data_IF_746976221621
#
_entry.id   IF_746976221621
#
_cell.length_a   1.000
_cell.length_b   1.000
_cell.length_c   1.000
_cell.angle_alpha   90.00
_cell.angle_beta   90.00
_cell.angle_gamma   90.00
#
_symmetry.space_group_name_H-M   'P 1'
#
loop_
_entity.id
_entity.type
_entity.pdbx_description
1 polymer ?
#
# COMPACT_ATOMS: atom_id res chain seq x y z
N UNK A 1 -5.05 -43.49 9.82
CA UNK A 1 -3.64 -43.75 8.57
C UNK A 1 -3.41 -41.94 7.71
N UNK A 2 -4.64 -41.64 7.23
CA UNK A 2 -4.61 -40.46 6.39
C UNK A 2 -3.80 -39.09 6.44
N UNK A 3 -4.28 -38.77 8.17
CA UNK A 3 -3.42 -37.48 8.71
C UNK A 3 -2.17 -37.61 9.31
N UNK A 4 -1.72 -38.77 9.81
CA UNK A 4 -0.37 -38.81 9.80
C UNK A 4 0.43 -38.82 8.76
N UNK A 5 0.15 -39.25 7.35
CA UNK A 5 0.75 -39.01 6.24
C UNK A 5 0.59 -37.88 5.44
N UNK A 6 0.01 -37.23 5.82
CA UNK A 6 -0.38 -35.64 5.25
C UNK A 6 0.65 -34.72 6.27
N UNK A 7 0.60 -35.33 7.24
CA UNK A 7 1.43 -34.01 8.67
C UNK A 7 3.00 -34.42 8.25
N UNK A 8 3.73 -35.63 7.81
CA UNK A 8 4.78 -36.06 7.54
C UNK A 8 5.29 -35.42 6.16
N UNK A 9 4.21 -35.63 5.30
CA UNK A 9 4.53 -34.61 3.90
C UNK A 9 4.87 -33.58 4.07
N UNK A 10 3.68 -32.41 5.37
CA UNK A 10 4.20 -31.17 5.51
C UNK A 10 5.72 -30.94 5.88
N UNK A 11 5.71 -31.78 6.97
CA UNK A 11 7.13 -31.66 7.74
C UNK A 11 8.20 -32.13 6.75
N UNK A 12 8.20 -32.95 5.91
CA UNK A 12 9.59 -32.72 4.70
C UNK A 12 9.84 -31.99 3.96
N UNK A 13 8.43 -31.32 3.53
CA UNK A 13 8.61 -30.40 2.58
C UNK A 13 9.15 -28.81 3.20
N UNK A 14 8.57 -28.60 4.98
CA UNK A 14 9.14 -27.42 5.28
C UNK A 14 10.58 -27.56 5.47
N UNK A 15 10.92 -28.89 6.22
CA UNK A 15 12.52 -29.13 6.29
C UNK A 15 13.94 -29.05 4.68
N UNK A 16 12.78 -29.54 3.78
CA UNK A 16 13.92 -29.30 2.71
C UNK A 16 13.44 -28.00 2.77
N UNK A 17 12.72 -27.06 2.40
CA UNK A 17 13.14 -25.68 2.10
C UNK A 17 13.81 -24.90 2.82
N UNK A 18 14.04 -25.35 4.26
CA UNK A 18 14.55 -24.33 5.32
C UNK A 18 16.21 -24.63 5.48
N UNK A 19 16.36 -26.14 5.39
CA UNK A 19 17.56 -26.39 5.12
C UNK A 19 18.63 -25.95 3.65
N UNK A 20 17.97 -25.61 2.81
CA UNK A 20 18.55 -25.08 1.79
C UNK A 20 19.07 -23.32 2.25
N UNK A 21 20.23 -23.23 2.57
CA UNK A 21 20.43 -21.42 2.72
C UNK A 21 20.70 -20.95 1.92
N UNK A 22 20.89 -21.49 0.73
CA UNK A 22 20.63 -20.76 -0.45
C UNK A 22 19.44 -20.28 -0.81
N UNK A 23 18.32 -20.85 -0.60
CA UNK A 23 16.67 -20.81 -0.99
C UNK A 23 16.47 -19.71 0.14
N UNK A 24 17.05 -19.99 1.80
CA UNK A 24 16.83 -19.16 2.53
C UNK A 24 17.04 -17.05 2.24
N UNK A 25 18.14 -17.15 1.49
CA UNK A 25 18.33 -16.03 0.83
C UNK A 25 17.35 -15.68 0.21
N UNK A 26 17.22 -16.31 -1.16
CA UNK A 26 16.14 -15.79 -2.15
C UNK A 26 14.73 -15.92 -1.39
N UNK A 27 14.34 -16.87 -0.20
CA UNK A 27 12.81 -16.54 -0.10
C UNK A 27 12.59 -15.40 0.97
N UNK A 28 13.87 -15.15 1.54
CA UNK A 28 13.49 -13.77 2.68
C UNK A 28 14.78 -12.47 2.09
N UNK A 29 15.98 -12.68 2.25
CA UNK A 29 16.66 -11.94 1.64
C UNK A 29 16.47 -10.48 0.77
N UNK A 30 16.41 -11.81 -0.52
CA UNK A 30 16.23 -11.06 -1.87
C UNK A 30 14.61 -9.85 -1.67
N UNK A 31 13.28 -10.19 -1.73
CA UNK A 31 12.59 -9.31 -1.00
C UNK A 31 12.68 -8.51 -0.29
N UNK A 32 13.03 -8.69 0.99
CA UNK A 32 13.85 -7.40 1.73
C UNK A 32 14.51 -6.42 1.64
N UNK A 33 16.17 -7.20 0.47
CA UNK A 33 16.75 -6.25 0.02
C UNK A 33 16.16 -5.23 -0.59
N UNK A 34 14.98 -6.07 -1.74
CA UNK A 34 14.25 -5.05 -3.35
C UNK A 34 13.37 -4.26 -2.25
N UNK A 35 12.42 -4.80 -1.36
CA UNK A 35 11.94 -3.84 -0.69
C UNK A 35 12.46 -2.20 0.18
N UNK A 36 13.62 -2.55 0.45
CA UNK A 36 14.45 -1.58 1.62
C UNK A 36 14.76 -0.41 -0.42
N UNK A 37 15.44 -1.34 -0.83
CA UNK A 37 16.26 -0.41 -2.22
C UNK A 37 14.79 0.22 -2.72
N UNK A 38 13.88 -0.30 -2.91
CA UNK A 38 12.81 0.30 -3.71
C UNK A 38 12.27 1.50 -2.75
N UNK A 39 12.27 0.91 -1.41
CA UNK A 39 11.71 2.15 -0.82
C UNK A 39 12.61 3.42 -0.42
N UNK A 40 14.41 3.13 -0.45
CA UNK A 40 14.80 4.02 -0.58
C UNK A 40 14.96 4.76 -1.96
N UNK A 41 14.51 4.42 -3.02
CA UNK A 41 14.11 4.88 -4.61
C UNK A 41 12.47 5.72 -4.24
N UNK A 42 11.91 5.12 -3.86
CA UNK A 42 10.74 5.69 -3.83
C UNK A 42 10.60 6.93 -2.51
N UNK A 43 11.61 7.44 -1.78
CA UNK A 43 11.81 8.09 -0.45
C UNK A 43 10.98 8.00 0.22
N UNK A 44 10.92 6.51 1.04
CA UNK A 44 10.45 6.07 1.85
C UNK A 44 11.59 6.21 3.52
N UNK A 45 12.87 5.62 3.04
CA UNK A 45 14.15 6.45 3.31
C UNK A 45 14.34 7.13 3.28
N UNK A 46 13.71 8.49 2.35
CA UNK A 46 14.03 9.82 2.37
C UNK A 46 14.22 10.62 3.42
N UNK A 47 14.31 10.31 4.43
CA UNK A 47 14.32 11.03 5.59
C UNK A 47 16.27 11.75 5.03
N UNK A 48 16.66 11.78 4.53
CA UNK A 48 18.11 12.05 3.95
C UNK A 48 18.17 13.44 3.81
N UNK A 49 18.34 14.14 5.34
CA UNK A 49 18.45 15.20 5.32
C UNK A 49 18.24 16.79 5.66
N UNK A 50 16.69 16.93 5.86
CA UNK A 50 16.09 17.48 6.73
C UNK A 50 14.65 17.33 6.30
N UNK A 51 13.55 17.26 7.52
CA UNK A 51 12.22 17.69 6.89
C UNK A 51 11.72 18.74 5.69
N UNK A 52 11.02 18.33 4.33
CA UNK A 52 10.50 18.62 3.28
C UNK A 52 10.54 20.30 3.68
N UNK A 53 10.68 20.86 2.83
CA UNK A 53 10.82 22.51 2.78
C UNK A 53 9.71 22.95 2.18
N UNK A 54 8.65 23.81 3.00
CA UNK A 54 7.46 24.41 2.50
C UNK A 54 7.85 25.86 2.60
N UNK A 55 8.57 26.42 1.60
CA UNK A 55 8.47 27.65 1.47
C UNK A 55 6.86 28.96 2.09
N UNK A 56 7.60 29.45 2.73
CA UNK A 56 6.48 30.30 3.11
C UNK A 56 6.42 31.80 2.78
N UNK A 57 5.24 32.30 1.99
CA UNK A 57 5.45 33.87 1.49
C UNK A 57 4.16 34.95 1.90
N UNK A 58 4.93 35.06 3.19
CA UNK A 58 3.93 36.20 3.44
C UNK A 58 3.73 37.89 3.25
N UNK A 59 2.80 38.05 2.49
CA UNK A 59 2.39 39.27 2.15
C UNK A 59 1.67 40.05 3.26
N UNK A 60 1.45 39.44 4.42
CA UNK A 60 0.72 39.99 5.43
C UNK A 60 1.72 40.96 6.15
N UNK A 61 2.33 40.28 6.87
CA UNK A 61 3.17 40.58 7.98
C UNK A 61 2.58 41.04 9.36
N UNK A 62 1.66 40.39 9.51
CA UNK A 62 1.35 40.39 10.83
C UNK A 62 1.43 39.66 12.07
N UNK A 63 0.75 40.22 13.27
CA UNK A 63 1.05 39.39 14.47
C UNK A 63 0.40 37.72 14.25
N UNK A 64 -1.01 38.03 13.59
CA UNK A 64 -1.16 36.17 12.97
C UNK A 64 -1.17 36.01 11.68
N UNK A 65 -0.48 36.93 10.85
CA UNK A 65 0.75 35.76 9.95
C UNK A 65 1.55 35.16 10.95
N UNK A 66 2.09 36.21 11.78
CA UNK A 66 3.71 35.07 12.47
C UNK A 66 3.32 33.99 13.97
N UNK A 67 1.86 34.15 14.10
CA UNK A 67 1.56 33.44 14.74
C UNK A 67 1.18 31.83 14.17
N UNK A 68 0.49 32.30 13.04
CA UNK A 68 0.12 30.77 11.79
C UNK A 68 1.67 30.09 11.63
N UNK A 69 2.42 31.20 11.32
CA UNK A 69 3.98 30.84 10.47
C UNK A 69 4.67 29.98 11.57
N UNK A 70 4.73 30.34 13.34
CA UNK A 70 4.84 29.57 14.30
C UNK A 70 4.73 28.01 14.54
N UNK A 71 3.17 27.96 14.52
CA UNK A 71 2.28 26.75 14.45
C UNK A 71 3.31 25.88 13.58
N UNK A 72 2.77 26.50 12.02
CA UNK A 72 3.18 25.54 10.98
C UNK A 72 4.71 24.74 11.39
N UNK A 73 5.90 25.94 12.05
CA UNK A 73 7.37 25.92 12.20
C UNK A 73 7.19 24.93 13.29
N UNK A 74 6.54 24.66 13.98
CA UNK A 74 6.76 23.83 14.91
C UNK A 74 6.17 22.09 14.92
N UNK A 75 5.75 22.08 13.72
CA UNK A 75 5.67 20.72 13.04
C UNK A 75 6.77 19.60 12.44
N UNK A 76 6.56 18.21 13.13
CA UNK A 76 8.31 17.56 12.95
C UNK A 76 7.96 17.11 11.67
N UNK A 77 6.84 17.30 10.84
CA UNK A 77 6.71 16.62 9.56
C UNK A 77 7.15 17.24 8.27
N UNK A 78 7.16 18.76 8.54
CA UNK A 78 8.25 19.72 7.10
C UNK A 78 8.59 20.54 8.17
N UNK A 79 9.67 21.35 7.08
CA UNK A 79 10.69 22.63 7.33
C UNK A 79 10.09 23.67 6.50
N UNK A 80 9.47 24.37 7.57
CA UNK A 80 8.95 25.92 7.25
C UNK A 80 9.73 26.47 7.18
N UNK A 81 9.92 27.09 5.60
CA UNK A 81 11.27 28.20 5.72
C UNK A 81 10.82 29.08 5.16
N UNK A 82 10.77 30.75 6.02
CA UNK A 82 10.33 31.76 5.42
C UNK A 82 11.05 32.08 4.35
N UNK A 83 9.96 32.36 3.28
CA UNK A 83 10.90 33.21 2.12
C UNK A 83 10.95 34.59 2.50
N UNK A 84 12.83 35.29 2.27
CA UNK A 84 13.34 36.65 2.65
C UNK A 84 12.23 37.96 1.37
N UNK A 85 12.01 37.02 0.71
CA UNK A 85 11.59 37.92 -0.24
C UNK A 85 9.99 37.86 -0.32
N UNK A 86 9.13 39.51 -0.53
CA UNK A 86 7.66 39.68 -0.50
C UNK A 86 7.56 39.03 -2.03
N UNK A 87 6.94 37.40 -2.05
CA UNK A 87 6.64 37.46 -3.63
C UNK A 87 5.07 37.78 -3.70
N UNK A 88 4.97 38.03 -4.89
CA UNK A 88 3.88 38.11 -5.36
C UNK A 88 2.81 36.32 -5.96
N UNK A 89 1.95 36.06 -5.39
CA UNK A 89 1.29 34.63 -5.03
C UNK A 89 1.26 34.53 -6.71
N UNK A 90 1.61 34.81 -8.01
CA UNK A 90 2.42 34.58 -9.04
C UNK A 90 3.69 33.68 -9.04
N UNK A 91 4.12 35.15 -8.65
CA UNK A 91 6.14 34.24 -8.29
C UNK A 91 5.85 32.53 -7.34
N UNK A 92 5.28 32.94 -6.55
CA UNK A 92 4.49 31.78 -5.79
C UNK A 92 4.34 30.58 -6.60
N UNK A 93 3.41 30.91 -7.32
CA UNK A 93 3.27 29.76 -8.33
C UNK A 93 4.29 29.16 -9.59
N UNK A 94 4.96 30.41 -9.69
CA UNK A 94 6.43 30.09 -11.25
C UNK A 94 6.83 28.94 -10.21
N UNK A 95 7.32 29.30 -9.17
CA UNK A 95 8.64 28.78 -8.41
C UNK A 95 8.34 27.22 -8.09
N UNK A 96 6.92 26.59 -8.03
CA UNK A 96 6.50 25.19 -7.56
C UNK A 96 6.05 24.85 -9.63
N UNK A 97 6.07 25.60 -10.21
CA UNK A 97 5.76 24.88 -11.76
C UNK A 97 7.41 24.61 -12.59
N UNK A 98 8.51 25.82 -12.09
CA UNK A 98 9.54 25.35 -12.37
C UNK A 98 10.42 24.40 -11.98
N UNK A 99 9.85 23.32 -10.63
CA UNK A 99 10.34 22.68 -9.80
C UNK A 99 11.41 23.20 -9.24
N UNK A 100 11.63 24.62 -8.86
CA UNK A 100 12.44 25.14 -7.84
C UNK A 100 12.17 25.11 -6.62
N UNK A 101 10.58 25.01 -6.21
CA UNK A 101 10.19 24.78 -4.53
C UNK A 101 9.38 24.03 -4.84
N UNK A 102 9.48 22.75 -3.55
CA UNK A 102 8.91 21.61 -3.58
C UNK A 102 6.94 21.78 -3.21
N UNK A 103 6.99 23.01 -2.14
CA UNK A 103 5.68 23.27 -2.08
C UNK A 103 6.28 24.91 -1.46
N UNK A 104 4.79 25.97 -1.58
CA UNK A 104 4.51 27.02 -1.33
C UNK A 104 3.18 27.46 -0.65
N UNK A 105 3.59 27.94 0.90
CA UNK A 105 2.37 28.96 1.78
C UNK A 105 2.32 30.30 0.92
N UNK A 106 1.12 30.51 0.36
CA UNK A 106 0.87 32.15 0.69
C UNK A 106 0.16 32.48 1.26
N UNK A 107 0.67 33.82 2.35
CA UNK A 107 -0.35 34.05 2.78
C UNK A 107 -0.70 35.51 2.41
N UNK A 108 -1.82 35.89 1.93
CA UNK A 108 -2.30 36.84 1.36
C UNK A 108 -2.06 38.47 2.01
N UNK A 109 -2.10 39.84 1.86
CA UNK A 109 -2.10 41.69 2.09
C UNK A 109 -3.24 41.60 2.60
N UNK A 110 -3.81 41.56 4.41
CA UNK A 110 -4.86 41.69 4.75
C UNK A 110 -5.54 40.71 5.37
N UNK A 111 -4.69 39.97 5.67
CA UNK A 111 -4.52 38.60 6.40
C UNK A 111 -5.58 38.77 7.45
N UNK A 112 -4.94 39.22 8.96
CA UNK A 112 -5.51 39.41 10.22
C UNK A 112 -6.07 40.54 10.05
N UNK A 113 -6.15 41.59 8.78
CA UNK A 113 -8.18 42.19 8.88
C UNK A 113 -9.06 41.63 8.46
N UNK A 114 -8.70 40.53 7.98
CA UNK A 114 -9.79 39.66 7.27
C UNK A 114 -10.42 38.80 8.40
N UNK A 115 -9.47 38.14 9.45
CA UNK A 115 -9.67 37.66 10.47
C UNK A 115 -10.35 38.46 11.84
N UNK A 116 -10.30 39.49 11.59
CA UNK A 116 -10.49 40.51 12.56
C UNK A 116 -11.81 40.92 12.08
N UNK A 117 -12.17 41.17 10.86
CA UNK A 117 -13.59 41.47 10.66
C UNK A 117 -14.81 40.56 10.20
N UNK A 118 -13.92 38.76 10.13
CA UNK A 118 -14.65 37.83 10.19
C UNK A 118 -15.24 37.91 8.66
N UNK A 119 -14.76 38.57 7.90
CA UNK A 119 -14.65 38.16 6.47
C UNK A 119 -13.78 36.83 5.89
N UNK A 120 -14.29 36.21 4.85
CA UNK A 120 -13.58 34.97 4.52
C UNK A 120 -12.37 35.22 3.82
N UNK A 121 -11.18 34.35 4.61
CA UNK A 121 -9.57 34.92 4.23
C UNK A 121 -9.31 33.21 3.26
N UNK A 122 -8.67 33.47 2.11
CA UNK A 122 -8.37 32.15 1.67
C UNK A 122 -6.83 32.31 1.45
N UNK A 123 -6.28 31.11 2.11
CA UNK A 123 -4.71 31.10 1.90
C UNK A 123 -4.30 29.92 0.83
N UNK A 124 -3.50 30.61 0.10
CA UNK A 124 -3.15 29.80 -1.28
C UNK A 124 -1.96 29.01 -0.96
N UNK A 125 -1.99 27.33 -1.30
CA UNK A 125 -1.22 26.65 -1.30
C UNK A 125 -0.82 26.03 -2.30
N UNK A 126 0.52 26.22 -2.78
CA UNK A 126 0.79 25.25 -4.36
C UNK A 126 2.09 24.67 -3.98
N UNK A 127 1.52 23.40 -4.46
CA UNK A 127 2.74 22.58 -4.59
C UNK A 127 2.58 21.70 -5.75
N UNK A 128 4.14 20.52 -5.95
CA UNK A 128 3.77 19.57 -6.55
C UNK A 128 3.04 18.32 -6.65
N UNK A 129 2.77 17.66 -6.86
CA UNK A 129 1.98 16.36 -6.95
C UNK A 129 2.97 15.34 -6.74
N UNK A 130 3.77 15.25 -7.42
CA UNK A 130 4.85 14.06 -7.88
C UNK A 130 5.35 14.05 -6.19
N UNK A 131 5.10 14.58 -5.15
CA UNK A 131 5.95 14.68 -3.70
C UNK A 131 5.43 14.06 -3.11
N UNK A 132 5.64 13.46 -2.12
CA UNK A 132 4.86 13.16 -0.89
C UNK A 132 4.79 14.04 0.41
N UNK A 133 5.81 14.35 -0.03
CA UNK A 133 6.23 15.50 1.38
C UNK A 133 5.26 16.93 1.37
N UNK A 134 4.79 16.89 0.00
CA UNK A 134 3.72 18.09 -0.17
C UNK A 134 2.49 17.49 0.24
N UNK A 135 1.68 16.28 -0.03
CA UNK A 135 0.78 16.18 0.92
C UNK A 135 0.50 16.07 1.84
N UNK A 136 1.63 15.73 2.61
CA UNK A 136 2.14 15.78 3.90
C UNK A 136 1.76 17.40 4.67
N UNK A 137 2.28 18.05 4.20
CA UNK A 137 2.38 19.59 4.43
C UNK A 137 1.24 20.28 4.50
N UNK A 138 0.04 19.39 2.98
CA UNK A 138 -0.64 20.38 3.06
C UNK A 138 -1.89 19.93 4.38
N UNK A 139 -1.87 18.70 4.63
CA UNK A 139 -3.14 17.51 5.47
C UNK A 139 -2.55 18.71 7.10
N UNK A 140 -1.30 18.73 7.38
CA UNK A 140 -0.84 19.49 8.46
C UNK A 140 -1.51 21.03 8.65
N UNK A 141 -1.53 21.85 7.51
CA UNK A 141 -1.90 23.07 7.13
C UNK A 141 -3.07 22.96 7.18
N UNK A 142 -4.09 22.00 6.85
CA UNK A 142 -5.70 21.57 6.79
C UNK A 142 -6.15 21.49 8.40
N UNK A 143 -5.11 21.17 9.53
CA UNK A 143 -5.14 20.71 10.53
C UNK A 143 -5.07 22.12 11.31
N UNK A 144 -4.00 22.82 11.02
CA UNK A 144 -3.76 23.90 11.52
C UNK A 144 -5.15 25.49 11.50
N UNK A 145 -5.49 25.39 10.13
CA UNK A 145 -5.96 26.55 9.99
C UNK A 145 -7.53 26.06 10.40
N UNK A 146 -8.10 24.53 11.13
CA UNK A 146 -8.58 24.05 11.56
C UNK A 146 -8.56 24.42 13.33
N UNK A 147 -7.54 24.37 13.71
CA UNK A 147 -7.32 24.57 14.78
C UNK A 147 -7.26 26.10 15.20
N UNK A 148 -7.19 26.77 14.33
CA UNK A 148 -6.90 28.18 14.74
C UNK A 148 -8.30 28.58 14.26
N UNK A 149 -9.01 28.37 13.89
CA UNK A 149 -10.81 28.30 13.56
C UNK A 149 -11.18 27.91 14.59
N UNK A 150 -11.42 26.60 15.16
CA UNK A 150 -11.71 26.13 16.57
C UNK A 150 -11.31 26.82 17.60
N UNK A 151 -10.21 27.45 17.59
CA UNK A 151 -9.51 28.18 19.14
C UNK A 151 -10.24 29.82 18.75
N UNK A 152 -10.66 30.25 17.57
CA UNK A 152 -11.20 31.84 17.50
C UNK A 152 -12.58 31.47 17.90
N UNK A 153 -13.11 30.57 17.50
CA UNK A 153 -14.67 30.26 18.03
C UNK A 153 -14.76 30.30 19.75
N UNK A 154 -13.88 29.59 20.26
CA UNK A 154 -14.15 29.21 21.76
C UNK A 154 -13.47 30.67 22.30
N UNK A 155 -12.59 31.17 21.72
CA UNK A 155 -12.26 32.67 21.95
C UNK A 155 -13.31 33.69 22.24
N UNK A 156 -14.37 33.88 20.98
CA UNK A 156 -15.05 34.68 20.73
C UNK A 156 -16.22 34.56 21.53
N UNK A 157 -16.79 32.88 21.65
CA UNK A 157 -17.65 32.14 22.47
C UNK A 157 -17.61 32.47 23.78
N UNK A 158 -16.09 33.01 24.26
CA UNK A 158 -15.56 33.33 25.25
C UNK A 158 -15.91 34.83 25.94
N UNK A 159 -15.63 35.45 24.92
CA UNK A 159 -15.47 37.25 25.10
C UNK A 159 -17.24 37.50 24.69
N UNK A 160 -18.10 36.69 24.90
CA UNK A 160 -19.45 36.79 24.68
C UNK A 160 -20.34 35.69 25.49
N UNK A 161 -21.69 35.64 25.85
CA UNK A 161 -22.46 34.56 25.93
C UNK A 161 -22.31 33.90 25.59
N UNK A 162 -22.26 32.48 25.96
CA UNK A 162 -22.22 30.75 24.80
C UNK A 162 -23.04 30.87 24.42
N UNK A 163 -23.32 31.26 23.06
CA UNK A 163 -24.36 30.54 22.29
C UNK A 163 -23.91 29.62 21.08
N UNK A 164 -24.85 28.31 21.65
CA UNK A 164 -24.98 27.75 20.96
C UNK A 164 -25.22 27.10 19.22
N UNK A 165 -26.13 27.81 19.12
CA UNK A 165 -26.54 28.66 18.08
C UNK A 165 -25.69 28.74 17.01
N UNK A 166 -24.52 30.24 17.69
CA UNK A 166 -23.74 30.96 16.80
C UNK A 166 -22.28 30.02 16.57
N UNK A 167 -22.33 29.26 18.51
CA UNK A 167 -21.37 27.98 17.78
C UNK A 167 -21.11 27.28 16.08
N UNK A 168 -22.27 26.56 16.01
CA UNK A 168 -22.42 25.87 15.53
C UNK A 168 -22.48 26.51 13.46
N UNK A 169 -22.97 27.90 13.83
CA UNK A 169 -22.98 28.64 12.51
C UNK A 169 -21.68 28.78 12.18
N UNK A 170 -20.81 29.15 13.07
CA UNK A 170 -19.53 29.57 12.53
C UNK A 170 -18.78 27.81 12.29
N UNK A 171 -18.97 26.82 13.32
CA UNK A 171 -18.31 25.33 12.80
C UNK A 171 -19.09 25.08 11.10
N UNK A 172 -19.98 25.58 11.10
CA UNK A 172 -20.47 24.55 9.36
C UNK A 172 -20.03 25.76 8.08
N UNK A 173 -20.03 27.33 8.72
CA UNK A 173 -19.51 28.08 7.41
C UNK A 173 -18.01 28.31 7.88
N UNK A 174 -16.88 27.62 7.25
CA UNK A 174 -15.83 27.85 7.78
C UNK A 174 -15.23 29.34 7.24
N UNK A 175 -14.62 30.43 7.32
CA UNK A 175 -14.06 31.38 7.13
C UNK A 175 -12.44 31.32 6.49
N UNK A 176 -11.78 30.67 7.08
CA UNK A 176 -10.15 30.54 6.65
C UNK A 176 -10.74 29.21 5.21
N UNK A 177 -10.56 29.53 4.85
CA UNK A 177 -10.66 28.43 3.49
C UNK A 177 -9.05 28.22 2.55
N UNK A 178 -8.18 27.09 2.43
CA UNK A 178 -7.07 26.70 2.06
C UNK A 178 -7.37 26.73 0.40
N UNK A 179 -6.88 27.35 -0.10
CA UNK A 179 -7.12 27.46 -1.47
C UNK A 179 -5.79 26.20 -1.80
N UNK A 180 -5.64 25.73 -1.87
CA UNK A 180 -4.61 24.25 -2.79
C UNK A 180 -4.90 24.15 -3.76
N UNK A 181 -3.93 24.78 -5.21
CA UNK A 181 -3.66 24.53 -6.21
C UNK A 181 -2.79 24.07 -6.72
N UNK A 182 -2.70 22.88 -7.58
CA UNK A 182 -1.68 21.73 -7.73
C UNK A 182 -1.41 22.60 -9.20
N UNK A 183 0.33 22.56 -9.47
CA UNK A 183 0.93 23.27 -10.50
C UNK A 183 1.52 21.73 -10.64
N UNK A 184 1.03 21.01 -10.94
CA UNK A 184 1.63 19.78 -11.38
C UNK A 184 1.46 19.10 -12.90
N UNK A 185 2.33 18.71 -13.71
CA UNK A 185 1.04 17.96 -14.85
C UNK A 185 -0.15 17.27 -14.55
N UNK A 186 -0.98 18.09 -14.99
CA UNK A 186 -2.89 17.97 -14.71
C UNK A 186 -3.23 16.62 -14.91
N UNK A 187 -2.74 15.83 -15.03
CA UNK A 187 -3.15 14.51 -15.70
C UNK A 187 -3.30 13.53 -14.45
N UNK A 188 -2.49 13.60 -13.35
CA UNK A 188 -2.86 12.57 -12.26
C UNK A 188 -3.42 13.13 -10.94
N UNK A 189 -3.57 14.10 -10.66
CA UNK A 189 -3.94 14.65 -9.21
C UNK A 189 -4.96 14.40 -8.15
N UNK A 190 -6.11 13.37 -9.01
CA UNK A 190 -6.96 13.00 -8.21
C UNK A 190 -6.78 11.47 -7.39
N UNK A 191 -5.83 11.45 -7.47
CA UNK A 191 -4.95 9.96 -7.18
C UNK A 191 -3.92 9.95 -5.64
N UNK A 192 -5.28 9.72 -4.68
CA UNK A 192 -5.14 9.92 -2.90
C UNK A 192 -3.83 8.83 -2.98
N UNK A 193 -2.45 9.25 -3.34
CA UNK A 193 -1.15 8.84 -2.70
C UNK A 193 -1.02 8.27 -1.24
N UNK A 194 -1.63 7.08 -1.22
CA UNK A 194 -0.54 6.29 -0.23
C UNK A 194 0.52 6.72 0.08
N UNK A 195 1.27 6.97 1.52
CA UNK A 195 2.52 7.61 1.29
C UNK A 195 3.29 6.01 0.76
N UNK A 196 4.29 6.42 0.30
CA UNK A 196 5.19 5.74 -0.73
C UNK A 196 5.84 4.54 0.46
N UNK A 197 5.88 3.86 1.34
CA UNK A 197 6.45 3.52 2.57
C UNK A 197 5.11 2.08 2.06
N UNK A 198 3.72 2.86 2.62
CA UNK A 198 2.48 1.92 2.69
C UNK A 198 2.69 1.07 1.23
N UNK A 199 2.99 1.45 0.51
CA UNK A 199 2.58 0.78 -0.71
C UNK A 199 3.56 -0.16 -1.04
N UNK A 200 5.16 0.65 -0.79
CA UNK A 200 6.17 -0.69 -1.12
C UNK A 200 6.21 -2.12 -0.71
N UNK A 201 6.57 -1.95 1.13
CA UNK A 201 6.58 -3.12 1.66
C UNK A 201 5.61 -3.96 1.38
N UNK A 202 4.07 -3.89 1.64
CA UNK A 202 3.08 -4.42 0.91
C UNK A 202 3.14 -5.18 -0.44
N UNK A 203 3.51 -4.43 -1.35
CA UNK A 203 3.24 -4.63 -2.69
C UNK A 203 4.53 -5.84 -2.74
N UNK A 204 5.75 -5.58 -2.80
CA UNK A 204 6.58 -6.58 -2.82
C UNK A 204 6.82 -7.47 -2.06
N UNK A 205 5.85 -7.71 -0.62
CA UNK A 205 5.52 -8.81 -0.07
C UNK A 205 4.64 -9.88 -0.78
N UNK A 206 3.81 -8.82 -1.07
CA UNK A 206 2.54 -10.42 -2.19
C UNK A 206 3.42 -10.32 -3.44
N UNK A 207 4.34 -9.86 -3.85
CA UNK A 207 5.06 -10.02 -4.97
C UNK A 207 5.46 -11.30 -5.10
N UNK A 208 6.37 -11.11 -4.19
CA UNK A 208 7.53 -12.22 -4.02
C UNK A 208 7.11 -13.27 -3.00
N UNK A 209 5.90 -13.63 -2.49
CA UNK A 209 4.95 -14.73 -1.71
C UNK A 209 4.50 -15.12 -3.45
N UNK A 210 3.75 -14.34 -4.23
CA UNK A 210 3.24 -14.97 -5.62
C UNK A 210 4.61 -15.39 -5.83
N UNK A 211 5.22 -15.15 -6.38
CA UNK A 211 6.68 -15.48 -6.89
C UNK A 211 7.03 -16.37 -6.63
N UNK A 212 7.30 -17.18 -5.37
CA UNK A 212 7.50 -17.90 -4.76
C UNK A 212 6.58 -19.59 -4.61
N UNK A 213 5.22 -18.82 -4.61
CA UNK A 213 4.02 -19.85 -5.19
C UNK A 213 4.29 -20.28 -6.55
N UNK A 214 4.24 -19.14 -7.47
CA UNK A 214 4.25 -19.74 -8.46
C UNK A 214 5.58 -20.51 -9.48
N UNK A 215 6.71 -20.07 -8.14
CA UNK A 215 8.07 -21.35 -8.26
C UNK A 215 7.38 -22.36 -8.56
N UNK A 216 7.14 -22.88 -7.45
CA UNK A 216 6.45 -24.55 -6.45
C UNK A 216 6.11 -25.28 -7.35
N UNK A 217 5.43 -24.76 -9.22
CA UNK A 217 4.85 -25.50 -10.24
C UNK A 217 6.07 -26.47 -10.54
N UNK A 218 7.49 -26.16 -10.32
CA UNK A 218 8.38 -27.21 -10.56
C UNK A 218 8.39 -28.67 -9.31
N UNK A 219 8.22 -28.17 -8.55
CA UNK A 219 8.05 -28.92 -7.11
C UNK A 219 6.99 -30.42 -7.86
N UNK A 220 6.01 -29.78 -7.75
CA UNK A 220 4.55 -30.71 -8.57
C UNK A 220 5.42 -31.11 -9.65
N UNK A 221 6.02 -30.51 -11.49
CA UNK A 221 6.49 -31.32 -11.75
C UNK A 221 7.81 -32.92 -11.40
N UNK A 222 8.60 -32.37 -10.98
CA UNK A 222 9.44 -32.95 -10.20
C UNK A 222 8.73 -34.23 -9.55
N UNK A 223 7.85 -34.11 -8.73
CA UNK A 223 6.84 -35.50 -8.02
C UNK A 223 6.33 -36.37 -8.73
N UNK A 224 5.63 -35.38 -9.75
CA UNK A 224 5.19 -36.48 -11.11
C UNK A 224 5.93 -37.45 -11.87
N UNK A 225 7.05 -36.64 -11.99
CA UNK A 225 8.49 -37.80 -12.67
C UNK A 225 9.09 -38.54 -12.12
N UNK A 226 8.86 -38.22 -10.31
CA UNK A 226 9.75 -38.95 -9.42
C UNK A 226 8.89 -40.48 -9.18
N UNK A 227 7.65 -40.47 -9.75
CA UNK A 227 6.61 -41.62 -9.40
C UNK A 227 6.22 -41.42 -7.75
N UNK A 228 6.55 -40.83 -6.91
CA UNK A 228 5.68 -40.48 -6.08
C UNK A 228 4.59 -40.38 -5.71
N UNK A 229 3.66 -39.72 -6.73
CA UNK A 229 2.71 -39.52 -6.69
C UNK A 229 1.79 -40.71 -7.41
N UNK A 230 2.03 -41.34 -8.30
CA UNK A 230 1.75 -42.87 -8.56
C UNK A 230 2.18 -43.78 -7.46
N UNK A 231 2.73 -44.00 -6.79
CA UNK A 231 3.34 -44.42 -5.55
C UNK A 231 2.05 -43.88 -4.45
N UNK A 232 1.78 -42.55 -4.08
CA UNK A 232 1.01 -42.80 -3.67
C UNK A 232 -0.87 -43.13 -3.74
N UNK A 233 -1.05 -42.98 -5.17
CA UNK A 233 -2.13 -43.36 -5.54
C UNK A 233 -2.26 -45.11 -5.24
N UNK A 234 -1.42 -45.78 -5.81
CA UNK A 234 -1.70 -47.26 -5.68
C UNK A 234 -2.03 -47.40 -3.57
N UNK A 235 -1.60 -46.77 -3.22
CA UNK A 235 -1.88 -46.23 -1.10
C UNK A 235 -3.81 -45.97 -1.24
N UNK A 236 -4.08 -45.96 -2.15
CA UNK A 236 -5.68 -45.61 -2.01
C UNK A 236 -5.89 -44.21 -1.73
N UNK A 237 -4.67 -42.89 -2.18
CA UNK A 237 -4.80 -41.53 -1.95
C UNK A 237 -5.98 -40.93 -3.11
N UNK A 238 -6.98 -40.57 -2.80
CA UNK A 238 -8.02 -40.02 -3.82
C UNK A 238 -6.83 -38.55 -4.56
N UNK A 239 -7.40 -38.19 -5.42
CA UNK A 239 -6.84 -37.16 -6.37
C UNK A 239 -6.86 -35.79 -5.77
N UNK A 240 -8.15 -35.71 -4.95
CA UNK A 240 -8.16 -34.54 -4.46
C UNK A 240 -7.09 -34.39 -3.04
N UNK A 241 -7.22 -35.55 -2.34
CA UNK A 241 -6.19 -36.11 -1.10
C UNK A 241 -4.60 -35.50 -1.87
N UNK A 242 -4.38 -35.72 -3.06
CA UNK A 242 -3.03 -35.48 -3.50
C UNK A 242 -2.71 -34.42 -3.86
N UNK A 243 -4.05 -33.66 -4.27
CA UNK A 243 -3.50 -32.15 -4.73
C UNK A 243 -3.92 -31.09 -3.32
N UNK A 244 -4.99 -31.49 -2.36
CA UNK A 244 -4.57 -30.79 -1.39
C UNK A 244 -2.97 -31.28 -0.47
N UNK A 245 -2.63 -31.95 -0.51
CA UNK A 245 -1.32 -32.50 0.38
C UNK A 245 -0.28 -31.67 -0.60
N UNK A 246 -0.53 -31.47 -2.14
CA UNK A 246 0.58 -30.81 -2.40
C UNK A 246 0.57 -29.27 -2.47
N UNK A 247 -0.67 -28.65 -2.58
CA UNK A 247 -1.00 -27.51 -1.41
C UNK A 247 -0.42 -26.99 -0.51
N UNK A 248 -0.57 -27.78 0.72
CA UNK A 248 -0.46 -27.07 2.11
C UNK A 248 1.06 -27.12 2.44
N UNK A 249 2.07 -27.99 1.79
CA UNK A 249 3.38 -27.84 1.79
C UNK A 249 3.96 -26.49 1.62
N UNK A 250 3.85 -26.10 0.46
CA UNK A 250 4.13 -24.96 -0.41
C UNK A 250 3.01 -23.73 0.46
N UNK A 251 2.08 -24.03 0.27
CA UNK A 251 0.97 -22.84 0.99
C UNK A 251 1.68 -22.44 2.36
N UNK A 252 1.66 -23.58 3.68
CA UNK A 252 2.08 -23.15 4.88
C UNK A 252 3.54 -22.26 4.80
N UNK A 253 4.63 -22.99 4.01
CA UNK A 253 5.65 -22.06 4.15
C UNK A 253 5.38 -20.76 3.50
N UNK A 254 4.77 -20.38 2.44
CA UNK A 254 3.76 -19.14 1.98
C UNK A 254 3.15 -18.20 2.80
N UNK A 255 2.73 -18.57 3.65
CA UNK A 255 2.00 -18.25 5.34
C UNK A 255 3.37 -17.59 6.27
N UNK A 256 4.67 -18.79 6.41
CA UNK A 256 5.42 -18.41 6.75
C UNK A 256 5.99 -16.79 6.54
N UNK A 257 6.31 -17.30 5.17
CA UNK A 257 7.15 -16.17 3.96
C UNK A 257 6.32 -15.03 4.11
N UNK A 258 5.12 -14.59 3.82
CA UNK A 258 4.06 -13.34 4.50
C UNK A 258 4.18 -12.82 5.63
N UNK A 259 4.24 -13.77 6.47
CA UNK A 259 4.30 -13.28 8.13
C UNK A 259 5.63 -12.76 8.19
N UNK A 260 6.96 -13.50 7.53
CA UNK A 260 8.32 -13.06 8.43
C UNK A 260 8.46 -11.58 7.36
N UNK A 261 8.38 -11.38 6.45
CA UNK A 261 8.48 -10.17 5.30
C UNK A 261 7.35 -8.97 5.87
N UNK A 262 6.55 -9.31 6.52
CA UNK A 262 5.06 -8.24 7.00
C UNK A 262 5.80 -7.60 8.66
N UNK A 263 6.34 -9.10 9.22
CA UNK A 263 6.98 -8.65 10.71
C UNK A 263 8.52 -7.68 10.39
N UNK A 264 9.53 -8.06 9.06
CA UNK A 264 10.64 -6.93 8.68
C UNK A 264 10.14 -5.74 8.02
N UNK A 265 8.71 -5.55 7.28
CA UNK A 265 8.72 -4.67 6.97
C UNK A 265 7.57 -3.60 7.60
N UNK A 266 7.43 -3.66 8.75
CA UNK A 266 7.06 -3.55 9.88
C UNK A 266 7.78 -3.00 11.27
N UNK A 267 9.17 -3.53 11.06
CA UNK A 267 10.63 -2.88 11.94
C UNK A 267 11.07 -2.60 11.14
N UNK A 268 11.62 -2.70 9.77
CA UNK A 268 12.36 -1.74 9.18
C UNK A 268 11.90 -0.40 8.30
N UNK A 269 10.53 -0.43 7.70
CA UNK A 269 9.86 0.61 7.44
C UNK A 269 8.59 1.40 8.39
N UNK A 270 8.52 0.88 9.23
CA UNK A 270 7.70 1.08 10.53
C UNK A 270 6.07 1.16 9.86
N UNK A 271 6.07 0.15 9.23
CA UNK A 271 4.35 0.27 8.33
C UNK A 271 3.49 -0.28 9.73
N UNK A 272 2.75 0.29 10.11
CA UNK A 272 1.45 -0.03 11.11
C UNK A 272 0.32 -0.74 9.82
N UNK A 273 0.16 -1.86 9.96
CA UNK A 273 -1.08 -3.05 9.52
C UNK A 273 -2.47 -2.41 10.21
N UNK A 274 -2.62 -1.54 10.95
CA UNK A 274 -4.13 -1.02 11.37
C UNK A 274 -4.27 -2.32 12.36
N UNK A 275 -5.78 -1.22 13.11
CA UNK A 275 -6.22 -2.06 14.41
C UNK A 275 -6.70 -3.32 13.71
N UNK A 276 -6.87 -3.85 12.81
CA UNK A 276 -7.65 -5.34 12.30
C UNK A 276 -6.80 -6.62 11.75
N UNK A 277 -6.44 -7.19 13.12
CA UNK A 277 -4.87 -7.99 12.56
C UNK A 277 -6.14 -9.62 12.16
N UNK A 278 -7.51 -9.43 12.28
CA UNK A 278 -8.06 -10.64 11.66
C UNK A 278 -7.90 -10.42 10.09
N UNK A 279 -8.20 -9.21 9.25
CA UNK A 279 -8.29 -8.70 8.09
C UNK A 279 -6.67 -9.23 7.50
N UNK A 280 -5.76 -8.98 8.45
CA UNK A 280 -4.57 -9.12 7.59
C UNK A 280 -4.06 -11.03 7.97
N UNK A 281 -4.59 -11.51 8.60
CA UNK A 281 -5.02 -13.04 8.94
C UNK A 281 -5.54 -13.79 7.71
N UNK A 282 -6.77 -13.09 7.39
CA UNK A 282 -7.53 -13.52 6.50
C UNK A 282 -6.93 -13.31 4.79
N UNK A 283 -6.34 -11.80 4.54
CA UNK A 283 -5.60 -11.90 3.86
C UNK A 283 -4.31 -12.44 2.99
N UNK A 284 -3.57 -12.64 4.32
CA UNK A 284 -2.79 -13.97 4.29
C UNK A 284 -3.24 -15.37 3.63
N UNK A 285 -4.18 -15.66 4.54
CA UNK A 285 -4.96 -16.82 4.16
C UNK A 285 -5.55 -17.22 2.59
N UNK A 286 -6.14 -16.30 2.03
CA UNK A 286 -6.58 -16.08 0.54
C UNK A 286 -5.66 -15.99 -0.47
N UNK A 287 -4.83 -14.98 -0.14
CA UNK A 287 -3.94 -14.65 -1.43
C UNK A 287 -2.66 -15.79 -1.40
N UNK A 288 -2.20 -16.18 -0.55
CA UNK A 288 -1.47 -17.48 -0.20
C UNK A 288 -2.35 -18.41 -0.94
N UNK A 289 -3.13 -18.90 -0.72
CA UNK A 289 -3.80 -19.91 -0.98
C UNK A 289 -4.26 -19.50 -2.63
N UNK A 290 -4.69 -18.40 -3.21
CA UNK A 290 -5.35 -17.92 -4.40
C UNK A 290 -3.81 -18.21 -4.97
N UNK A 291 -2.74 -17.76 -4.83
CA UNK A 291 -1.19 -18.49 -5.19
C UNK A 291 -0.64 -19.60 -5.58
N UNK A 292 -1.31 -20.63 -4.87
CA UNK A 292 -0.42 -21.64 -4.72
C UNK A 292 -2.09 -22.50 -5.45
N UNK A 293 -3.23 -22.45 -5.70
CA UNK A 293 -4.18 -23.01 -6.61
C UNK A 293 -3.96 -22.60 -7.95
N UNK A 294 -3.19 -21.36 -8.39
CA UNK A 294 -2.27 -20.92 -9.57
C UNK A 294 -1.57 -21.64 -9.54
N UNK A 295 -0.78 -21.74 -9.25
CA UNK A 295 0.66 -22.49 -9.31
C UNK A 295 0.27 -23.95 -9.47
N UNK A 296 -0.56 -24.70 -8.80
CA UNK A 296 -1.16 -26.06 -9.03
C UNK A 296 -1.75 -25.99 -10.66
N UNK A 297 -2.40 -25.26 -11.26
CA UNK A 297 -3.23 -25.50 -12.46
C UNK A 297 -2.01 -24.79 -13.12
N UNK A 298 -1.06 -24.01 -13.25
CA UNK A 298 -0.24 -24.19 -14.22
C UNK A 298 1.23 -25.08 -14.31
N UNK A 299 0.94 -26.11 -13.30
CA UNK A 299 1.83 -27.30 -12.82
C UNK A 299 1.51 -28.61 -14.26
N UNK A 300 -0.12 -28.05 -14.54
CA UNK A 300 -0.98 -28.85 -15.20
C UNK A 300 -0.40 -29.04 -16.75
N UNK A 301 0.15 -27.93 -17.29
CA UNK A 301 0.36 -27.59 -18.07
C UNK A 301 1.70 -27.89 -18.30
N UNK A 302 2.80 -28.11 -17.75
CA UNK A 302 3.99 -28.32 -17.69
C UNK A 302 4.69 -29.59 -17.56
N UNK A 303 5.72 -29.79 -18.78
CA UNK A 303 6.44 -31.33 -18.80
C UNK A 303 7.68 -31.62 -18.43
N UNK A 304 8.37 -30.44 -18.02
CA UNK A 304 9.78 -30.60 -17.29
C UNK A 304 9.86 -29.38 -16.41
N UNK A 305 10.47 -29.82 -15.60
CA UNK A 305 11.41 -28.56 -14.25
C UNK A 305 11.48 -27.28 -14.77
N UNK A 306 12.40 -27.08 -16.07
CA UNK A 306 12.49 -25.99 -16.49
C UNK A 306 11.23 -25.43 -17.56
N UNK A 307 10.50 -25.74 -18.12
CA UNK A 307 9.11 -25.45 -18.09
C UNK A 307 8.11 -25.05 -17.38
N UNK A 308 8.56 -25.37 -16.14
CA UNK A 308 7.97 -25.25 -15.10
C UNK A 308 8.54 -23.82 -14.47
N UNK A 309 9.53 -23.63 -14.03
CA UNK A 309 10.39 -22.41 -13.46
C UNK A 309 9.79 -21.50 -14.90
N UNK A 310 10.44 -21.36 -16.05
CA UNK A 310 9.89 -20.79 -17.10
C UNK A 310 8.32 -20.01 -17.25
N UNK A 311 7.42 -20.88 -16.97
CA UNK A 311 5.84 -20.68 -16.61
C UNK A 311 5.45 -19.79 -15.39
N UNK A 312 6.12 -20.43 -14.19
CA UNK A 312 5.95 -19.82 -13.01
C UNK A 312 6.55 -18.48 -13.04
N UNK A 313 7.78 -18.05 -13.84
CA UNK A 313 8.51 -16.76 -13.32
C UNK A 313 7.68 -15.65 -14.56
N UNK A 314 7.35 -16.53 -15.89
CA UNK A 314 6.83 -15.45 -16.74
C UNK A 314 5.28 -14.77 -15.80
N UNK A 315 4.82 -16.12 -15.36
CA UNK A 315 3.28 -15.66 -14.80
C UNK A 315 3.37 -14.87 -13.61
N UNK A 316 4.39 -14.55 -12.52
CA UNK A 316 4.64 -13.82 -11.92
C UNK A 316 5.24 -12.42 -12.09
N UNK A 317 5.76 -12.15 -13.04
CA UNK A 317 6.70 -11.18 -13.79
C UNK A 317 5.08 -10.72 -14.21
N UNK A 318 4.67 -11.13 -15.34
CA UNK A 318 3.16 -10.72 -15.44
C UNK A 318 2.07 -10.36 -15.23
N UNK A 319 1.70 -10.68 -13.64
CA UNK A 319 0.72 -10.58 -12.74
C UNK A 319 0.75 -9.91 -11.67
N UNK A 320 1.45 -9.75 -11.52
CA UNK A 320 2.39 -8.55 -10.49
C UNK A 320 2.20 -6.90 -10.67
N UNK A 321 2.93 -6.68 -12.13
CA UNK A 321 2.66 -5.51 -12.81
C UNK A 321 1.14 -5.22 -12.96
N UNK A 322 0.51 -5.97 -13.46
CA UNK A 322 -0.70 -6.18 -13.87
C UNK A 322 -1.87 -5.41 -12.50
N UNK A 323 -1.77 -6.35 -11.48
CA UNK A 323 -2.20 -6.11 -10.36
C UNK A 323 -1.99 -5.17 -9.18
N UNK A 324 -0.58 -4.46 -10.01
CA UNK A 324 -0.78 -3.34 -9.28
C UNK A 324 0.72 -3.24 -8.20
N UNK A 325 1.41 -4.46 -7.89
CA UNK A 325 2.57 -4.66 -7.26
C UNK A 325 3.75 -4.12 -7.36
N UNK A 326 3.94 -3.68 -8.67
CA UNK A 326 4.95 -3.07 -8.82
C UNK A 326 5.06 -1.15 -9.06
N UNK A 327 3.71 -0.71 -9.21
CA UNK A 327 2.91 0.48 -9.04
C UNK A 327 1.69 0.40 -8.82
N UNK A 328 1.24 1.74 -7.88
CA UNK A 328 0.17 1.71 -7.87
C UNK A 328 -0.58 1.75 -9.03
N UNK A 329 -2.15 1.05 -8.56
CA UNK A 329 -3.31 1.03 -10.02
C UNK A 329 -3.77 2.60 -10.52
N UNK A 330 -3.83 3.22 -9.48
CA UNK A 330 -3.68 4.54 -8.90
C UNK A 330 -3.14 5.18 -10.44
N UNK A 331 -1.69 5.05 -11.26
CA UNK A 331 -1.03 5.57 -11.91
C UNK A 331 -1.08 5.19 -13.93
N UNK A 332 -1.75 3.94 -13.08
CA UNK A 332 -1.93 3.22 -15.06
C UNK A 332 -3.42 3.69 -15.58
N UNK A 333 -3.37 3.95 -16.95
CA UNK A 333 -4.10 3.87 -17.71
C UNK A 333 -5.61 3.00 -17.26
N UNK A 334 -6.96 3.70 -17.43
CA UNK A 334 -8.48 3.06 -17.14
C UNK A 334 -8.48 1.59 -17.49
N UNK A 335 -7.88 1.19 -18.68
CA UNK A 335 -8.14 -0.15 -18.88
C UNK A 335 -7.10 -1.19 -18.56
N UNK A 336 -5.90 -0.55 -17.96
CA UNK A 336 -4.95 -1.55 -17.45
C UNK A 336 -5.86 -1.52 -15.44
N UNK A 337 -6.21 -0.73 -14.84
CA UNK A 337 -6.97 -0.81 -13.81
C UNK A 337 -8.03 -1.07 -13.77
N UNK A 338 -8.92 -1.39 -14.45
CA UNK A 338 -9.79 -2.25 -14.61
C UNK A 338 -9.84 -4.07 -14.98
N UNK A 339 -8.50 -4.03 -15.73
CA UNK A 339 -7.69 -5.35 -15.43
C UNK A 339 -7.02 -5.63 -13.84
N UNK A 340 -6.46 -5.48 -13.36
CA UNK A 340 -5.74 -4.77 -12.38
C UNK A 340 -6.90 -5.23 -11.13
N UNK A 341 -7.98 -4.15 -10.91
CA UNK A 341 -8.78 -4.59 -9.74
C UNK A 341 -9.38 -6.30 -10.03
N UNK A 342 -9.50 -6.68 -10.94
CA UNK A 342 -9.98 -8.10 -11.33
C UNK A 342 -9.34 -8.96 -10.73
N UNK A 343 -7.74 -8.78 -10.99
CA UNK A 343 -6.61 -9.75 -10.46
C UNK A 343 -6.69 -10.21 -9.02
N UNK A 344 -6.09 -11.02 -8.75
CA UNK A 344 -6.40 -11.44 -7.39
C UNK A 344 -5.11 -10.51 -6.76
N UNK A 345 -3.95 -10.43 -7.47
CA UNK A 345 -2.94 -9.22 -6.88
C UNK A 345 -3.84 -7.67 -6.77
N UNK A 346 -4.39 -7.33 -7.73
CA UNK A 346 -4.31 -5.80 -7.42
C UNK A 346 -6.30 -6.19 -5.88
N UNK A 347 -6.55 -6.78 -6.23
CA UNK A 347 -7.76 -7.44 -4.56
C UNK A 347 -6.90 -7.12 -3.27
N UNK A 348 -5.40 -8.22 -3.51
CA UNK A 348 -4.74 -8.22 -2.47
C UNK A 348 -4.51 -6.71 -1.62
N UNK A 349 -3.62 -5.97 -3.01
CA UNK A 349 -2.88 -4.87 -2.13
C UNK A 349 -3.43 -3.75 -2.22
N UNK A 350 -5.51 -3.40 -2.47
CA UNK A 350 -5.92 -2.63 -2.65
C UNK A 350 -6.66 -3.04 -0.82
N UNK A 351 -6.68 -3.99 -0.07
CA UNK A 351 -7.02 -4.59 1.19
C UNK A 351 -6.15 -3.96 1.75
N UNK A 352 -4.50 -4.34 1.42
CA UNK A 352 -3.63 -3.83 2.22
C UNK A 352 -3.79 -2.15 2.14
N UNK A 353 -4.09 -1.36 0.89
CA UNK A 353 -4.08 -0.29 1.27
C UNK A 353 -5.40 0.09 2.11
N UNK A 354 -6.22 -0.23 1.67
CA UNK A 354 -7.92 0.10 2.82
C UNK A 354 -7.74 -0.24 4.37
N UNK A 355 -6.73 -1.37 4.67
CA UNK A 355 -6.17 -1.59 6.50
C UNK A 355 -5.46 -0.60 6.92
N UNK A 356 -4.46 0.08 6.01
CA UNK A 356 -3.48 0.71 6.16
C UNK A 356 -3.44 2.36 6.41
N UNK A 357 -4.09 2.59 5.23
CA UNK A 357 -4.82 3.97 5.02
C UNK A 357 -6.09 4.44 5.46
N UNK A 358 -7.30 3.82 5.30
CA UNK A 358 -8.44 3.63 6.30
C UNK A 358 -8.72 2.86 7.13
N UNK A 359 -8.02 1.96 8.03
CA UNK A 359 -8.25 1.72 9.08
C UNK A 359 -9.18 0.15 8.96
N UNK A 360 -9.49 0.02 7.65
CA UNK A 360 -10.73 -0.39 7.02
C UNK A 360 -10.42 -2.55 7.50
N UNK A 361 -11.67 -2.90 8.40
CA UNK A 361 -11.50 -4.64 8.72
C UNK A 361 -11.96 -5.26 7.72
N UNK A 362 -12.62 -6.54 7.69
CA UNK A 362 -13.42 -7.22 7.29
C UNK A 362 -14.28 -6.89 6.43
N UNK A 363 -15.27 -5.85 7.11
CA UNK A 363 -16.82 -5.43 6.59
C UNK A 363 -16.80 -4.96 5.66
N UNK A 364 -15.44 -3.64 5.96
CA UNK A 364 -15.58 -2.64 4.78
C UNK A 364 -14.85 -3.66 3.97
N UNK A 365 -13.88 -4.43 3.50
CA UNK A 365 -13.64 -4.90 2.65
C UNK A 365 -13.90 -6.29 2.19
N UNK A 366 -15.16 -6.53 2.24
CA UNK A 366 -15.89 -8.14 1.84
C UNK A 366 -15.95 -8.29 0.53
N UNK A 367 -16.22 -6.98 0.09
CA UNK A 367 -16.51 -7.51 -1.82
C UNK A 367 -15.03 -7.99 -2.14
N UNK A 368 -14.08 -7.64 -1.30
CA UNK A 368 -12.80 -7.86 -2.30
C UNK A 368 -12.39 -9.47 -1.37
N UNK A 369 -12.52 -9.50 -0.58
CA UNK A 369 -12.34 -11.29 0.58
C UNK A 369 -13.15 -12.11 -0.44
N UNK A 370 -14.66 -11.90 -0.62
CA UNK A 370 -15.08 -12.38 -1.63
C UNK A 370 -14.49 -13.25 -2.67
N UNK A 371 -13.90 -11.74 -3.38
CA UNK A 371 -13.07 -11.58 -4.71
C UNK A 371 -11.76 -12.58 -4.95
N UNK A 372 -11.53 -12.87 -3.71
CA UNK A 372 -10.43 -13.21 -3.90
C UNK A 372 -10.64 -14.89 -3.31
N UNK A 373 -11.67 -15.50 -2.46
CA UNK A 373 -12.30 -16.48 -2.09
C UNK A 373 -12.76 -17.28 -3.47
N UNK A 374 -13.36 -16.57 -3.93
CA UNK A 374 -14.08 -16.64 -5.20
C UNK A 374 -12.62 -17.42 -6.17
N UNK A 375 -11.62 -16.61 -6.24
CA UNK A 375 -10.23 -16.79 -7.26
C UNK A 375 -10.23 -18.58 -6.77
N UNK A 376 -9.83 -18.40 -5.44
CA UNK A 376 -9.78 -19.73 -4.34
C UNK A 376 -10.19 -21.06 -5.65
N UNK A 377 -11.30 -20.33 -4.94
CA UNK A 377 -12.39 -21.68 -5.07
C UNK A 377 -11.93 -21.91 -6.84
N UNK A 378 -12.51 -21.18 -7.53
CA UNK A 378 -12.46 -21.76 -8.81
C UNK A 378 -10.98 -22.55 -9.61
N UNK A 379 -9.99 -22.24 -8.96
CA UNK A 379 -8.78 -22.30 -9.29
C UNK A 379 -8.45 -23.57 -9.10
N UNK A 380 -9.00 -23.79 -7.63
CA UNK A 380 -8.95 -25.34 -6.96
C UNK A 380 -9.60 -26.22 -7.62
N UNK A 381 -10.97 -25.99 -7.92
CA UNK A 381 -11.84 -26.85 -8.62
C UNK A 381 -11.16 -26.87 -9.74
N UNK A 382 -10.45 -25.92 -10.72
CA UNK A 382 -9.64 -26.53 -12.09
C UNK A 382 -8.72 -26.93 -11.98
N UNK A 383 -8.05 -26.90 -10.77
CA UNK A 383 -6.63 -28.07 -10.56
C UNK A 383 -7.36 -29.32 -10.55
N UNK A 384 -8.31 -29.60 -9.38
CA UNK A 384 -8.47 -30.81 -8.85
C UNK A 384 -9.02 -31.58 -10.44
N UNK A 385 -10.11 -30.85 -11.30
CA UNK A 385 -10.37 -31.34 -12.48
C UNK A 385 -9.28 -31.87 -13.32
N UNK A 386 -8.46 -30.81 -13.55
CA UNK A 386 -6.94 -31.21 -14.37
C UNK A 386 -6.32 -32.37 -14.02
N UNK A 387 -5.80 -32.11 -12.71
CA UNK A 387 -4.88 -33.44 -11.52
C UNK A 387 -5.92 -34.52 -12.30
N UNK A 388 -7.32 -35.15 -12.02
CA UNK A 388 -7.74 -36.37 -12.21
C UNK A 388 -7.15 -36.87 -13.59
N UNK A 389 -7.67 -36.20 -14.66
CA UNK A 389 -7.39 -36.26 -15.71
C UNK A 389 -5.83 -36.41 -16.42
N UNK A 390 -4.60 -35.74 -15.50
CA UNK A 390 -3.42 -35.98 -15.60
C UNK A 390 -2.87 -37.23 -15.19
N UNK A 391 -3.64 -38.25 -14.05
CA UNK A 391 -3.07 -39.20 -12.99
C UNK A 391 -3.95 -40.60 -13.59
N UNK A 392 -5.12 -40.08 -14.40
CA UNK A 392 -5.87 -41.19 -15.13
C UNK A 392 -5.23 -41.49 -16.68
#
# INVERSE_FOLDING_TARGET
>A
MKGRALLALIEVHIRKILADRGNIFWLFGMPMMFSVLMGMMFGVFDSGGGLPEVSIFDADRSGDSAALIAELSDGETYRAVVADTVGSEILARELVREGRRTAVLFIPAGFADSLLTARPASLSFFHDADRLSAQTARTDLETAVLRIEAGRAGRRAAAGAFDTARFDSLWNEPRLTLVSEFLGRREQAELKLSKGGQHTGPAYTLMFVMMFMLMSVRDVVIERRSGTLTRLRLGAASPALLALGMLLGPWVVGLLQMTVLLVLNALVMNIDYGESPASLVLLMILFTGVSTAMALVLATFCRTPGQADGIGMTASMTLAPLGGLWWPLEIVPGFMKQIGLVLPTGQAITVFHDMVGRGYGIVENSGRFLALAVWLVVLLGLATIRFRRLID
#
